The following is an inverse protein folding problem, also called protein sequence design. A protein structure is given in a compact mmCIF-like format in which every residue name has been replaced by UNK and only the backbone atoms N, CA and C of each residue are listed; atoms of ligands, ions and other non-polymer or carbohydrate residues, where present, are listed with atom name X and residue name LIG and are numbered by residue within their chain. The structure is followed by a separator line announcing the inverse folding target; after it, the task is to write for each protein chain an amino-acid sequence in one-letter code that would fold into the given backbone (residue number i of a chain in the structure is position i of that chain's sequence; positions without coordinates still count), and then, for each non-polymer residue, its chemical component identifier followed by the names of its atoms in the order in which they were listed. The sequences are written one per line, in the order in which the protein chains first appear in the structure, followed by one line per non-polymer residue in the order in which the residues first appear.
data_IF_973829019873
#
_entry.id   IF_973829019873
#
_cell.length_a   1.000
_cell.length_b   1.000
_cell.length_c   1.000
_cell.angle_alpha   90.00
_cell.angle_beta   90.00
_cell.angle_gamma   90.00
#
_symmetry.space_group_name_H-M   'P 1'
#
loop_
_entity.id
_entity.type
_entity.pdbx_description
1 polymer ?
#
# COMPACT_ATOMS: atom_id res chain seq x y z
N UNK A 1 -13.83 16.51 13.87
CA UNK A 1 -13.30 15.51 12.83
C UNK A 1 -11.97 15.77 12.53
N UNK A 2 -10.97 14.59 12.70
CA UNK A 2 -9.18 15.30 12.60
C UNK A 2 -9.02 15.50 11.10
N UNK A 3 -9.66 14.79 10.04
CA UNK A 3 -9.09 15.38 8.82
C UNK A 3 -9.34 16.79 7.89
N UNK A 4 -10.77 17.51 8.70
CA UNK A 4 -11.45 18.88 7.90
C UNK A 4 -11.03 19.59 9.14
N UNK A 5 -10.06 19.51 9.80
CA UNK A 5 -9.47 20.40 10.70
C UNK A 5 -8.92 21.40 10.05
N UNK A 6 -9.07 23.04 10.31
CA UNK A 6 -7.94 23.88 10.04
C UNK A 6 -6.92 23.23 10.61
N UNK A 7 -6.04 22.96 11.47
CA UNK A 7 -4.65 22.29 11.33
C UNK A 7 -4.14 21.65 10.01
N UNK A 8 -4.93 20.68 10.14
CA UNK A 8 -4.98 19.62 8.99
C UNK A 8 -4.84 20.05 7.80
N UNK A 9 -5.74 21.07 7.34
CA UNK A 9 -5.77 21.80 6.44
C UNK A 9 -4.59 22.93 5.69
N UNK A 10 -3.84 23.66 6.56
CA UNK A 10 -2.85 24.55 6.71
C UNK A 10 -1.78 23.22 6.47
N UNK A 11 -1.65 22.02 7.49
CA UNK A 11 -0.49 21.02 7.02
C UNK A 11 -0.50 20.49 5.23
N UNK A 12 -1.53 20.48 5.14
CA UNK A 12 -1.67 19.56 3.87
C UNK A 12 -1.56 20.95 2.58
N UNK A 13 -1.74 21.84 2.60
CA UNK A 13 -1.13 23.42 2.03
C UNK A 13 0.24 23.25 1.66
N UNK A 14 0.78 23.43 3.45
CA UNK A 14 2.27 23.53 3.02
C UNK A 14 3.62 22.48 2.67
N UNK A 15 2.83 21.26 1.94
CA UNK A 15 2.57 19.93 1.78
C UNK A 15 2.46 19.71 0.31
N UNK A 16 1.85 21.04 -0.42
CA UNK A 16 1.34 20.53 -1.02
C UNK A 16 0.37 19.53 -1.56
N UNK A 17 -0.18 18.85 -0.73
CA UNK A 17 -1.24 17.92 -0.84
C UNK A 17 -2.81 18.60 -1.36
N UNK A 18 -3.48 18.01 -2.33
CA UNK A 18 -5.05 18.84 -2.35
C UNK A 18 -5.57 17.47 -1.64
N UNK A 19 -6.37 17.87 -0.53
CA UNK A 19 -7.48 17.45 0.39
C UNK A 19 -8.59 17.48 -0.76
N UNK A 20 -9.11 15.90 -0.73
CA UNK A 20 -10.40 15.46 -1.40
C UNK A 20 -11.58 14.66 -0.44
N UNK A 21 -12.12 14.92 0.19
CA UNK A 21 -13.13 14.57 1.08
C UNK A 21 -13.95 13.79 0.57
N UNK A 22 -14.46 12.43 0.76
CA UNK A 22 -15.59 11.98 0.06
C UNK A 22 -17.24 12.41 1.10
N UNK A 23 -18.18 12.56 0.42
CA UNK A 23 -19.63 12.39 0.62
C UNK A 23 -19.53 11.29 2.06
N UNK A 24 -19.86 11.87 2.77
CA UNK A 24 -20.64 10.81 4.36
C UNK A 24 -21.40 9.61 3.65
N UNK A 25 -22.39 10.13 2.87
CA UNK A 25 -23.13 9.32 2.40
C UNK A 25 -23.13 8.32 1.45
N UNK A 26 -21.60 8.48 1.07
CA UNK A 26 -20.73 7.92 -0.66
C UNK A 26 -19.79 6.81 0.33
N UNK A 27 -20.15 5.68 0.96
CA UNK A 27 -19.33 4.65 1.01
C UNK A 27 -17.89 4.50 0.48
N UNK A 28 -18.78 4.04 -1.27
CA UNK A 28 -18.55 3.11 -2.55
C UNK A 28 -16.89 3.75 -3.14
N UNK A 29 -16.72 4.89 -2.82
CA UNK A 29 -15.68 5.81 -3.26
C UNK A 29 -13.94 4.95 -2.19
N UNK A 30 -14.55 4.88 -1.54
CA UNK A 30 -13.31 4.29 -0.54
C UNK A 30 -13.46 3.00 0.16
N UNK A 31 -14.12 1.95 -1.03
CA UNK A 31 -14.30 0.75 -0.83
C UNK A 31 -12.30 -0.07 -0.95
N UNK A 32 -11.53 0.42 -1.95
CA UNK A 32 -10.50 -0.30 -1.66
C UNK A 32 -9.89 0.10 -0.42
N UNK A 33 -9.24 1.21 -0.27
CA UNK A 33 -9.02 1.40 1.32
C UNK A 33 -8.82 0.78 2.18
N UNK A 34 -10.80 0.56 2.05
CA UNK A 34 -11.29 -0.39 3.09
C UNK A 34 -10.80 -1.83 3.59
N UNK A 35 -11.12 -2.52 2.10
CA UNK A 35 -10.42 -3.63 1.50
C UNK A 35 -9.48 -3.78 2.57
N UNK A 36 -8.35 -2.96 1.88
CA UNK A 36 -6.99 -2.75 2.56
C UNK A 36 -6.65 -2.81 4.08
N UNK A 37 -7.27 -1.87 4.49
CA UNK A 37 -7.26 -1.94 5.76
C UNK A 37 -7.78 -3.20 6.72
N UNK A 38 -8.49 -3.69 5.87
CA UNK A 38 -9.25 -5.19 6.29
C UNK A 38 -8.01 -6.00 6.27
N UNK A 39 -7.54 -6.02 5.34
CA UNK A 39 -6.49 -6.90 4.33
C UNK A 39 -4.95 -7.10 6.19
N UNK A 40 -4.84 -5.71 6.12
CA UNK A 40 -3.58 -5.27 7.07
C UNK A 40 -4.20 -6.10 8.52
N UNK A 41 -4.97 -5.55 9.01
CA UNK A 41 -5.77 -6.21 10.16
C UNK A 41 -5.95 -7.90 10.11
N UNK A 42 -6.04 -8.57 9.30
CA UNK A 42 -5.93 -9.89 9.56
C UNK A 42 -4.39 -10.23 9.16
N UNK A 43 -3.42 -9.68 8.29
CA UNK A 43 -2.31 -10.17 8.54
C UNK A 43 -1.71 -9.90 9.91
N UNK A 44 -1.86 -8.57 10.64
CA UNK A 44 -1.44 -8.58 11.70
C UNK A 44 -1.43 -9.41 12.89
N UNK A 45 -3.19 -9.85 12.85
CA UNK A 45 -3.10 -10.93 13.93
C UNK A 45 -2.75 -12.27 13.30
N UNK A 46 -2.44 -12.61 11.94
CA UNK A 46 -1.80 -13.89 11.63
C UNK A 46 -0.16 -13.87 12.14
N UNK A 47 0.13 -12.66 12.33
CA UNK A 47 2.10 -12.31 12.49
C UNK A 47 1.73 -12.66 14.62
N UNK A 48 0.41 -11.77 14.67
CA UNK A 48 0.56 -12.00 16.42
C UNK A 48 0.59 -13.63 16.90
N UNK A 49 -0.52 -14.47 15.97
CA UNK A 49 -1.03 -16.42 15.97
C UNK A 49 0.35 -16.85 15.37
N UNK A 50 0.98 -16.67 14.77
CA UNK A 50 1.94 -17.16 14.54
C UNK A 50 3.46 -16.90 14.97
N UNK A 51 3.96 -15.56 15.51
CA UNK A 51 4.92 -15.53 16.28
C UNK A 51 5.76 -14.42 15.08
N UNK A 52 4.99 -14.13 14.12
CA UNK A 52 6.74 -13.65 12.56
C UNK A 52 6.13 -12.24 13.16
N UNK A 53 7.19 -11.17 12.14
CA UNK A 53 7.06 -9.87 12.11
C UNK A 53 6.62 -9.70 11.19
N UNK A 54 5.25 -8.21 11.89
CA UNK A 54 4.76 -7.77 10.81
C UNK A 54 5.32 -6.92 9.90
N UNK A 55 6.23 -6.52 9.77
CA UNK A 55 7.34 -5.76 8.77
C UNK A 55 7.78 -6.44 7.69
N UNK A 56 8.13 -7.83 7.66
CA UNK A 56 8.16 -8.92 6.98
C UNK A 56 7.09 -9.27 6.31
N UNK A 57 5.93 -9.30 6.72
CA UNK A 57 4.73 -9.82 6.12
C UNK A 57 4.19 -9.08 5.17
N UNK A 58 4.65 -7.75 5.56
CA UNK A 58 4.39 -6.52 4.69
C UNK A 58 5.19 -6.00 3.78
N UNK A 59 6.46 -6.91 4.14
CA UNK A 59 7.41 -6.55 2.51
C UNK A 59 6.80 -7.82 1.91
N UNK A 60 6.69 -8.60 2.17
CA UNK A 60 6.45 -10.09 0.92
C UNK A 60 5.21 -9.63 0.57
N UNK A 61 4.02 -9.22 1.07
CA UNK A 61 2.49 -8.83 0.22
C UNK A 61 2.69 -7.71 -0.54
N UNK A 62 3.96 -6.67 -0.38
CA UNK A 62 4.48 -5.43 -1.31
C UNK A 62 5.23 -6.22 -2.67
N UNK A 63 5.76 -7.38 -2.22
CA UNK A 63 6.29 -7.83 -3.54
C UNK A 63 5.79 -9.01 -4.39
N UNK A 64 4.77 -9.54 -3.24
CA UNK A 64 3.39 -10.48 -4.22
C UNK A 64 2.96 -9.79 -5.34
N UNK A 65 2.39 -9.94 -6.38
CA UNK A 65 1.56 -9.63 -7.24
C UNK A 65 -0.19 -10.20 -6.67
N UNK A 66 -0.39 -8.63 -7.16
CA UNK A 66 -2.23 -8.77 -6.60
C UNK A 66 -2.86 -9.16 -7.41
N UNK A 67 -4.45 -10.29 -7.43
CA UNK A 67 -4.55 -11.11 -7.92
C UNK A 67 -5.74 -9.74 -8.96
N UNK A 68 -5.09 -10.56 -10.62
CA UNK A 68 -5.51 -9.56 -11.41
C UNK A 68 -4.64 -8.97 -12.75
N UNK A 69 -3.77 -8.54 -11.74
CA UNK A 69 -3.01 -8.01 -12.49
C UNK A 69 -1.35 -8.69 -12.22
N UNK A 70 -0.22 -8.47 -13.31
CA UNK A 70 0.78 -9.21 -13.75
C UNK A 70 2.12 -8.75 -12.44
N UNK A 71 1.90 -7.28 -12.07
CA UNK A 71 2.75 -6.21 -10.87
C UNK A 71 2.26 -7.16 -9.47
N UNK A 72 3.32 -6.61 -8.54
CA UNK A 72 3.53 -6.40 -7.60
C UNK A 72 2.84 -4.50 -6.85
N UNK A 73 2.44 -4.74 -5.64
CA UNK A 73 2.42 -2.72 -5.66
C UNK A 73 3.47 -2.10 -5.74
N UNK A 74 4.57 -2.84 -5.39
CA UNK A 74 6.16 -1.97 -5.23
C UNK A 74 6.59 -1.85 -6.53
N UNK A 75 6.30 -2.83 -7.17
CA UNK A 75 6.45 -2.33 -8.84
C UNK A 75 5.39 -1.47 -9.56
N UNK A 76 4.32 -1.28 -9.16
CA UNK A 76 3.71 -0.38 -9.75
C UNK A 76 3.89 0.95 -8.59
N UNK A 77 4.33 1.27 -7.82
CA UNK A 77 4.24 2.08 -6.91
C UNK A 77 6.20 2.93 -7.25
N UNK A 78 6.86 1.97 -7.49
CA UNK A 78 8.39 2.46 -7.01
C UNK A 78 9.13 1.76 -8.48
N UNK A 79 8.31 1.10 -9.91
CA UNK A 79 8.98 0.79 -10.83
C UNK A 79 10.02 -0.47 -10.74
N UNK A 80 10.32 -0.96 -9.42
CA UNK A 80 11.34 -1.85 -9.37
C UNK A 80 10.48 -3.28 -7.99
N UNK A 81 11.14 -4.10 -8.32
CA UNK A 81 10.97 -5.68 -7.08
C UNK A 81 11.76 -4.72 -6.06
N UNK A 82 11.18 -5.35 -4.95
CA UNK A 82 11.86 -5.68 -3.36
C UNK A 82 12.59 -6.69 -3.40
N UNK A 83 13.92 -6.58 -2.48
CA UNK A 83 14.55 -7.86 -2.13
C UNK A 83 13.68 -8.07 -0.40
N UNK A 84 13.62 -9.63 -1.02
CA UNK A 84 12.79 -10.38 -0.07
C UNK A 84 13.88 -11.37 0.89
N UNK A 85 13.29 -12.26 1.59
CA UNK A 85 14.20 -13.05 1.88
C UNK A 85 14.69 -14.39 1.05
N UNK A 86 13.69 -13.95 -0.21
CA UNK A 86 13.78 -15.56 -0.99
C UNK A 86 15.00 -14.60 -2.16
N UNK A 87 15.89 -15.90 -2.48
CA UNK A 87 16.68 -15.59 -3.49
C UNK A 87 16.35 -15.12 -4.83
N UNK A 88 16.70 -13.87 -5.09
CA UNK A 88 16.39 -13.14 -6.42
C UNK A 88 18.04 -12.52 -7.27
N UNK A 89 17.22 -12.60 -8.68
CA UNK A 89 19.11 -12.01 -9.55
C UNK A 89 19.37 -10.41 -9.06
N UNK A 90 20.47 -9.80 -8.77
CA UNK A 90 20.38 -8.42 -8.53
C UNK A 90 20.10 -7.48 -10.03
N UNK A 91 19.40 -8.07 -10.89
CA UNK A 91 19.51 -7.46 -11.95
C UNK A 91 17.73 -7.10 -12.35
N UNK A 92 16.92 -7.89 -11.23
CA UNK A 92 15.69 -7.59 -11.31
C UNK A 92 15.49 -6.97 -9.88
N UNK A 93 16.26 -6.55 -9.19
CA UNK A 93 16.30 -5.27 -8.52
C UNK A 93 16.57 -3.68 -9.03
N UNK A 94 16.91 -3.54 -10.13
CA UNK A 94 16.54 -2.44 -10.86
C UNK A 94 15.29 -2.30 -11.25
N UNK A 95 15.43 -1.10 -11.20
CA UNK A 95 13.63 -0.47 -11.64
C UNK A 95 13.75 -0.29 -13.33
N UNK A 96 12.51 -0.99 -13.69
CA UNK A 96 11.75 -1.12 -14.51
C UNK A 96 10.41 -0.83 -14.84
N UNK A 97 9.50 0.30 -15.50
CA UNK A 97 8.59 0.30 -15.51
C UNK A 97 7.30 -0.28 -16.64
N UNK A 98 6.81 -0.66 -15.57
CA UNK A 98 5.54 -1.55 -16.01
C UNK A 98 4.97 -1.26 -17.17
N UNK A 99 4.81 -1.83 -18.10
CA UNK A 99 4.23 -1.40 -19.43
C UNK A 99 2.46 -1.89 -18.83
N UNK A 100 1.39 -0.90 -18.76
CA UNK A 100 0.28 -1.28 -18.60
C UNK A 100 -0.39 -1.15 -20.10
N UNK A 101 -1.14 -2.08 -20.08
CA UNK A 101 -1.96 -2.22 -21.38
C UNK A 101 -3.28 -1.19 -21.67
#
# INVERSE_FOLDING_TARGET
MPFASYNFKQFAESYGMQLVHSNPRYPQSNGLSEKTVGIVKNMMRKCRESNTDFNVAMLNYRATPVGGLDYSPSVLLMARKLRTTLPCSEKSLKPDVPKLA
#
